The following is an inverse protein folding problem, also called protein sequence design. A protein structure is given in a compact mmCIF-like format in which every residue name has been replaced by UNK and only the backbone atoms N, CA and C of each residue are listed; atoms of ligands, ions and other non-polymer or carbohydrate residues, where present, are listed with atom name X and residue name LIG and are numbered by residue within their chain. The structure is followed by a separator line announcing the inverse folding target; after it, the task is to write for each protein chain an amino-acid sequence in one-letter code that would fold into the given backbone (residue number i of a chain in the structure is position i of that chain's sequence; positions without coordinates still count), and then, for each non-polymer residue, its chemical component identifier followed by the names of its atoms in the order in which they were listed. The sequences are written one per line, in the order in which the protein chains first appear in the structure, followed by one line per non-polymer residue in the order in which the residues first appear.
data_IF_057856093274
#
_entry.id   IF_057856093274
#
_cell.length_a   1.000
_cell.length_b   1.000
_cell.length_c   1.000
_cell.angle_alpha   90.00
_cell.angle_beta   90.00
_cell.angle_gamma   90.00
#
_symmetry.space_group_name_H-M   'P 1'
#
loop_
_entity.id
_entity.type
_entity.pdbx_description
1 polymer ?
#
# COMPACT_ATOMS: atom_id res chain seq x y z
N UNK A 1 13.69 21.42 -47.80
CA UNK A 1 14.57 21.64 -46.89
C UNK A 1 14.33 20.41 -45.83
N UNK A 2 15.24 19.54 -46.42
CA UNK A 2 15.16 18.37 -45.84
C UNK A 2 16.52 17.86 -45.53
N UNK A 3 16.66 17.13 -44.52
CA UNK A 3 17.52 16.64 -44.08
C UNK A 3 17.72 15.09 -43.63
N UNK A 4 18.18 14.40 -44.41
CA UNK A 4 18.68 12.62 -44.34
C UNK A 4 19.47 12.61 -42.77
N UNK A 5 19.16 11.21 -42.36
CA UNK A 5 19.68 10.62 -41.30
C UNK A 5 20.87 9.53 -42.02
N UNK A 6 21.85 9.71 -41.13
CA UNK A 6 23.20 8.81 -41.13
C UNK A 6 23.08 7.85 -39.92
N UNK A 7 23.25 6.60 -40.80
CA UNK A 7 23.05 5.26 -40.25
C UNK A 7 25.01 5.27 -40.96
N UNK A 8 25.75 4.89 -40.16
CA UNK A 8 27.12 4.11 -39.67
C UNK A 8 27.33 2.67 -39.22
N UNK A 9 26.88 1.82 -40.77
CA UNK A 9 27.42 0.36 -41.05
C UNK A 9 29.37 0.79 -40.74
N UNK A 10 30.00 0.46 -39.96
CA UNK A 10 31.87 -0.10 -39.97
C UNK A 10 31.46 -1.53 -40.08
N UNK A 11 31.77 -2.39 -41.81
CA UNK A 11 32.21 -3.30 -41.99
C UNK A 11 33.80 -3.33 -41.45
N UNK A 12 34.73 -4.37 -40.67
CA UNK A 12 35.81 -4.33 -40.96
C UNK A 12 36.22 -6.26 -40.96
N UNK A 13 35.91 -5.99 -42.19
CA UNK A 13 37.08 -7.79 -42.72
C UNK A 13 38.67 -7.08 -42.25
N UNK A 14 39.77 -7.70 -41.63
CA UNK A 14 40.90 -7.99 -41.36
C UNK A 14 41.23 -9.76 -41.62
N UNK A 15 41.87 -10.03 -42.58
CA UNK A 15 42.75 -11.39 -43.04
C UNK A 15 44.29 -11.29 -42.03
N UNK A 16 44.53 -11.67 -41.39
CA UNK A 16 46.12 -11.85 -40.87
C UNK A 16 46.72 -13.27 -41.05
N UNK A 17 47.34 -13.89 -42.05
CA UNK A 17 48.09 -14.53 -41.53
C UNK A 17 49.32 -14.56 -41.14
N UNK A 18 49.69 -15.97 -40.37
CA UNK A 18 51.33 -16.25 -40.66
C UNK A 18 52.12 -16.56 -39.35
N UNK A 19 52.60 -17.78 -39.56
CA UNK A 19 54.02 -18.42 -38.66
C UNK A 19 53.70 -18.64 -37.54
N UNK A 20 53.82 -20.08 -37.60
CA UNK A 20 54.30 -21.19 -37.13
C UNK A 20 55.78 -20.87 -36.49
N UNK A 21 56.14 -20.65 -34.84
CA UNK A 21 57.12 -20.67 -34.60
C UNK A 21 56.94 -22.02 -33.38
N UNK A 22 57.80 -23.18 -33.85
CA UNK A 22 58.56 -23.99 -32.73
C UNK A 22 58.96 -23.23 -31.48
N UNK A 23 59.39 -23.69 -30.71
CA UNK A 23 60.16 -23.05 -29.60
C UNK A 23 59.49 -23.94 -28.05
N UNK A 24 60.74 -24.74 -27.70
CA UNK A 24 60.97 -25.66 -26.36
C UNK A 24 61.24 -24.85 -25.34
N UNK A 25 60.83 -25.89 -24.12
CA UNK A 25 61.58 -25.04 -22.61
C UNK A 25 60.99 -23.70 -22.62
N UNK A 26 60.41 -23.58 -21.12
CA UNK A 26 61.16 -23.78 -19.74
C UNK A 26 59.35 -23.82 -19.05
N UNK A 27 59.74 -25.20 -17.97
CA UNK A 27 58.41 -25.21 -16.98
C UNK A 27 58.53 -23.94 -15.99
N UNK A 28 58.36 -23.28 -16.11
CA UNK A 28 57.52 -22.65 -14.97
C UNK A 28 56.08 -22.18 -15.05
N UNK A 29 55.54 -23.06 -14.12
CA UNK A 29 53.77 -23.13 -14.19
C UNK A 29 53.67 -21.74 -13.57
N UNK A 30 53.78 -20.80 -14.17
CA UNK A 30 52.79 -19.93 -13.31
C UNK A 30 51.34 -19.88 -13.45
N UNK A 31 51.01 -20.29 -12.57
CA UNK A 31 49.28 -19.94 -12.45
C UNK A 31 49.08 -18.36 -13.08
N UNK A 32 48.37 -18.87 -14.08
CA UNK A 32 47.76 -17.72 -14.58
C UNK A 32 46.53 -16.91 -13.41
N UNK A 33 47.42 -15.75 -13.24
CA UNK A 33 47.07 -14.23 -12.35
C UNK A 33 45.32 -14.94 -12.44
N UNK A 34 44.55 -15.48 -11.27
CA UNK A 34 43.27 -15.48 -11.19
C UNK A 34 42.17 -14.82 -11.65
N UNK A 35 42.03 -15.10 -13.04
CA UNK A 35 41.07 -14.68 -13.96
C UNK A 35 40.06 -14.31 -12.55
N UNK A 36 39.98 -12.86 -12.15
CA UNK A 36 38.57 -12.65 -11.22
C UNK A 36 37.66 -12.65 -12.27
N UNK A 37 36.64 -13.65 -11.96
CA UNK A 37 35.44 -14.13 -12.83
C UNK A 37 33.97 -12.90 -12.94
N UNK A 38 34.98 -11.90 -13.50
CA UNK A 38 34.00 -10.77 -13.58
C UNK A 38 32.05 -11.26 -13.96
N UNK A 39 30.89 -10.87 -13.82
CA UNK A 39 29.81 -10.89 -13.81
C UNK A 39 29.47 -10.51 -15.05
N UNK A 40 30.12 -10.94 -16.32
CA UNK A 40 30.07 -10.01 -17.72
C UNK A 40 29.22 -10.91 -18.29
N UNK A 41 28.32 -11.96 -17.94
CA UNK A 41 27.56 -12.08 -18.74
C UNK A 41 26.49 -12.84 -17.87
N UNK A 42 25.29 -11.77 -18.41
CA UNK A 42 23.84 -12.19 -18.13
C UNK A 42 23.56 -13.39 -17.69
N UNK A 43 23.54 -14.34 -17.93
CA UNK A 43 23.22 -15.91 -17.54
C UNK A 43 23.52 -15.71 -16.04
N UNK A 44 25.14 -15.51 -15.35
CA UNK A 44 25.52 -15.48 -14.01
C UNK A 44 24.87 -14.18 -13.53
N UNK A 45 24.55 -13.61 -13.89
CA UNK A 45 23.24 -12.04 -13.23
C UNK A 45 22.31 -12.85 -13.24
N UNK A 46 21.52 -13.65 -13.85
CA UNK A 46 20.08 -14.12 -13.51
C UNK A 46 20.51 -15.26 -12.48
N UNK A 47 21.27 -16.22 -12.83
CA UNK A 47 21.04 -16.67 -11.83
C UNK A 47 21.64 -16.32 -9.96
N UNK A 48 22.17 -15.24 -9.97
CA UNK A 48 22.60 -14.94 -8.77
C UNK A 48 21.78 -13.96 -8.28
N UNK A 49 20.60 -13.65 -9.13
CA UNK A 49 19.07 -12.87 -8.65
C UNK A 49 18.11 -14.01 -8.74
N UNK A 50 18.28 -15.59 -8.78
CA UNK A 50 16.76 -15.71 -8.32
C UNK A 50 16.49 -15.88 -7.52
N UNK A 51 15.39 -16.23 -7.62
CA UNK A 51 14.44 -16.05 -6.15
C UNK A 51 13.53 -17.34 -6.50
N UNK A 52 13.54 -18.20 -5.42
CA UNK A 52 12.30 -19.61 -5.37
C UNK A 52 11.52 -19.13 -5.54
N UNK A 53 10.47 -19.87 -6.14
CA UNK A 53 9.32 -19.83 -5.62
C UNK A 53 8.40 -20.35 -4.40
N UNK A 54 7.00 -19.48 -4.24
CA UNK A 54 6.46 -20.02 -3.45
C UNK A 54 6.53 -21.85 -3.08
N UNK A 55 6.43 -21.92 -1.88
CA UNK A 55 6.36 -23.73 -1.41
C UNK A 55 5.32 -24.11 -1.68
N UNK A 56 4.47 -23.88 -2.00
CA UNK A 56 3.11 -24.28 -2.73
C UNK A 56 3.15 -24.98 -4.06
N UNK A 57 4.02 -24.19 -4.29
CA UNK A 57 4.39 -24.59 -5.94
C UNK A 57 5.43 -25.70 -5.84
N UNK A 58 6.33 -26.17 -5.02
CA UNK A 58 7.32 -27.37 -4.97
C UNK A 58 6.67 -28.74 -4.14
N UNK A 59 5.07 -28.91 -4.69
CA UNK A 59 4.79 -29.54 -4.20
C UNK A 59 4.67 -31.04 -4.81
N UNK A 60 5.32 -30.79 -6.11
CA UNK A 60 5.13 -32.01 -7.30
C UNK A 60 6.82 -31.92 -7.56
N UNK A 61 7.53 -32.61 -7.09
CA UNK A 61 8.81 -33.39 -7.65
C UNK A 61 9.53 -34.15 -6.57
N UNK A 62 9.97 -35.18 -5.80
CA UNK A 62 10.92 -35.51 -5.20
C UNK A 62 11.46 -35.21 -3.63
N UNK A 63 10.40 -34.82 -2.72
CA UNK A 63 11.29 -35.62 -1.43
C UNK A 63 10.25 -35.59 -0.61
N UNK A 64 9.81 -36.76 -0.23
CA UNK A 64 9.65 -37.99 0.57
C UNK A 64 10.49 -39.33 0.54
N UNK A 65 11.54 -39.37 0.79
CA UNK A 65 12.24 -40.73 1.39
C UNK A 65 10.86 -41.48 2.12
N UNK A 66 10.07 -41.53 2.01
CA UNK A 66 9.25 -42.29 3.21
C UNK A 66 7.70 -41.97 2.53
N UNK A 67 7.25 -43.25 1.33
CA UNK A 67 6.04 -43.57 0.99
C UNK A 67 4.94 -42.79 1.25
N UNK A 68 3.38 -42.84 1.09
CA UNK A 68 3.03 -42.95 0.21
C UNK A 68 2.66 -42.52 -1.37
N UNK A 69 2.37 -43.88 -2.39
CA UNK A 69 2.82 -43.82 -3.11
C UNK A 69 0.92 -43.56 -3.46
N UNK A 70 0.38 -42.15 -3.26
CA UNK A 70 -1.45 -41.84 -4.17
C UNK A 70 -1.37 -40.35 -4.27
N UNK A 71 -0.46 -39.76 -4.95
CA UNK A 71 -0.85 -38.68 -6.20
C UNK A 71 -0.84 -38.57 -7.53
N UNK A 72 -1.32 -39.71 -8.04
CA UNK A 72 -1.35 -39.23 -9.33
C UNK A 72 -2.81 -38.93 -10.04
N UNK A 73 -3.17 -37.71 -9.43
CA UNK A 73 -4.24 -37.41 -10.16
C UNK A 73 -4.12 -35.62 -9.81
N UNK A 74 -4.90 -34.84 -10.84
CA UNK A 74 -4.63 -33.01 -11.07
C UNK A 74 -5.46 -33.01 -9.62
N UNK A 75 -5.16 -32.46 -8.55
CA UNK A 75 -5.94 -31.71 -7.66
C UNK A 75 -5.88 -29.81 -7.63
N UNK A 76 -6.55 -29.40 -7.08
CA UNK A 76 -6.77 -28.03 -6.54
C UNK A 76 -6.29 -27.57 -5.36
N UNK A 77 -5.48 -27.15 -5.43
CA UNK A 77 -4.60 -25.99 -3.78
C UNK A 77 -5.16 -24.85 -4.07
N UNK A 78 -5.48 -24.79 -2.59
CA UNK A 78 -5.61 -23.19 -2.12
C UNK A 78 -4.72 -22.51 -1.41
N UNK A 79 -4.29 -21.59 -2.22
CA UNK A 79 -3.04 -20.46 -2.21
C UNK A 79 -3.49 -18.98 -1.99
N UNK A 80 -3.86 -19.00 -0.88
CA UNK A 80 -4.33 -17.20 -0.78
C UNK A 80 -3.09 -16.35 -0.48
N UNK A 81 -2.78 -15.89 -1.92
CA UNK A 81 -1.57 -14.96 -1.66
C UNK A 81 -1.16 -13.87 -1.00
N UNK A 82 0.03 -13.48 0.03
CA UNK A 82 0.25 -12.77 0.92
C UNK A 82 0.70 -11.28 -0.18
N UNK A 83 -0.63 -10.34 -0.57
CA UNK A 83 -0.70 -9.07 -1.28
C UNK A 83 -2.11 -8.96 -1.08
N UNK A 84 -1.95 -7.54 -1.10
CA UNK A 84 -3.28 -6.36 -1.08
C UNK A 84 -4.66 -7.14 -2.29
N UNK A 85 -5.79 -7.47 -1.73
CA UNK A 85 -6.69 -8.13 -2.95
C UNK A 85 -6.91 -6.73 -3.90
N UNK A 86 -7.38 -6.70 -4.95
CA UNK A 86 -7.42 -5.95 -5.92
C UNK A 86 -9.22 -5.66 -5.65
N UNK A 87 -9.63 -4.29 -6.28
CA UNK A 87 -10.83 -3.72 -6.37
C UNK A 87 -12.06 -4.45 -6.51
N UNK A 88 -11.90 -5.82 -7.26
CA UNK A 88 -12.80 -6.61 -8.26
C UNK A 88 -12.97 -7.88 -7.43
N UNK A 89 -12.11 -7.77 -6.12
CA UNK A 89 -12.48 -8.97 -5.04
C UNK A 89 -13.20 -8.43 -3.99
N UNK A 90 -14.55 -8.13 -4.74
CA UNK A 90 -16.01 -7.36 -3.99
C UNK A 90 -15.92 -7.90 -2.85
N UNK A 91 -16.04 -7.45 -1.75
CA UNK A 91 -16.65 -7.99 -0.50
C UNK A 91 -18.14 -8.62 -0.12
N UNK A 92 -18.24 -9.48 0.47
CA UNK A 92 -20.01 -9.68 0.41
C UNK A 92 -21.11 -8.63 0.78
N UNK A 93 -20.49 -8.24 1.69
CA UNK A 93 -21.69 -6.83 1.83
C UNK A 93 -21.42 -6.03 1.13
N UNK A 94 -21.20 -5.72 0.06
CA UNK A 94 -21.10 -4.82 -1.03
C UNK A 94 -21.71 -6.00 -2.49
N UNK A 95 -22.26 -7.29 -2.35
CA UNK A 95 -22.47 -7.73 -3.32
C UNK A 95 -24.29 -7.64 -2.72
N UNK A 96 -25.68 -7.51 -4.14
CA UNK A 96 -26.58 -7.55 -3.93
C UNK A 96 -26.77 -9.12 -3.34
N UNK A 97 -27.88 -9.27 -2.41
CA UNK A 97 -28.52 -10.70 -1.86
C UNK A 97 -28.96 -11.29 -2.75
N UNK A 98 -29.02 -11.08 -4.06
CA UNK A 98 -29.58 -12.00 -5.09
C UNK A 98 -28.49 -12.57 -5.95
N UNK A 99 -27.06 -12.65 -5.41
CA UNK A 99 -25.81 -12.64 -5.97
C UNK A 99 -25.42 -14.12 -5.49
N UNK A 100 -25.09 -15.19 -5.87
CA UNK A 100 -24.91 -16.26 -5.73
C UNK A 100 -23.85 -16.67 -4.79
N UNK A 101 -22.50 -15.66 -5.34
CA UNK A 101 -21.16 -15.61 -4.96
C UNK A 101 -21.09 -14.98 -3.46
N UNK A 102 -22.04 -14.25 -2.69
CA UNK A 102 -22.34 -14.38 -1.42
C UNK A 102 -22.40 -15.41 -0.71
N UNK A 103 -22.58 -16.60 -1.04
CA UNK A 103 -22.43 -18.33 -0.41
C UNK A 103 -21.16 -18.94 -0.33
N UNK A 104 -20.23 -18.10 -1.21
CA UNK A 104 -18.86 -19.10 -1.21
C UNK A 104 -18.09 -18.48 -0.39
N UNK A 105 -17.56 -18.54 0.70
CA UNK A 105 -16.74 -18.58 1.83
C UNK A 105 -15.47 -19.49 1.42
N UNK A 106 -14.61 -19.77 0.13
CA UNK A 106 -13.87 -20.59 0.28
C UNK A 106 -12.67 -20.78 1.14
N UNK A 107 -12.09 -20.10 1.83
CA UNK A 107 -11.57 -20.58 3.57
C UNK A 107 -12.44 -21.24 4.35
N UNK A 108 -13.78 -21.00 4.66
CA UNK A 108 -14.40 -22.17 5.28
C UNK A 108 -14.64 -23.31 4.75
N UNK A 109 -14.80 -23.40 3.58
CA UNK A 109 -14.98 -25.01 2.64
C UNK A 109 -13.54 -25.27 2.39
N UNK A 110 -12.41 -25.00 3.17
CA UNK A 110 -10.91 -25.33 2.69
C UNK A 110 -10.38 -25.95 4.37
N UNK A 111 -11.13 -24.92 4.93
CA UNK A 111 -10.32 -24.76 6.65
C UNK A 111 -11.11 -26.13 7.08
N UNK A 112 -12.08 -26.54 6.23
CA UNK A 112 -12.49 -28.15 6.96
C UNK A 112 -11.27 -29.15 6.73
N UNK A 113 -10.60 -29.29 5.47
CA UNK A 113 -10.17 -30.36 4.71
C UNK A 113 -8.60 -30.41 4.88
N UNK A 114 -7.56 -29.32 5.42
CA UNK A 114 -6.73 -28.92 5.19
C UNK A 114 -5.84 -29.90 6.62
N UNK A 115 -5.23 -30.90 6.31
CA UNK A 115 -4.50 -31.72 6.41
C UNK A 115 -2.75 -31.52 6.65
N UNK A 116 -2.62 -30.58 5.86
CA UNK A 116 -1.15 -29.95 5.87
C UNK A 116 -1.41 -28.49 6.97
N UNK A 117 -0.99 -28.76 7.92
CA UNK A 117 -0.54 -27.26 8.44
C UNK A 117 1.01 -27.17 8.58
N UNK A 118 1.19 -26.28 7.96
CA UNK A 118 2.73 -25.70 7.68
C UNK A 118 2.75 -24.83 9.27
N UNK A 119 3.52 -25.92 9.71
CA UNK A 119 4.80 -25.37 11.25
C UNK A 119 5.07 -24.09 11.01
N UNK A 120 4.57 -22.96 10.99
CA UNK A 120 4.95 -21.86 11.06
C UNK A 120 5.55 -21.52 12.91
N UNK A 121 6.61 -21.36 12.99
CA UNK A 121 7.44 -21.65 14.48
C UNK A 121 7.61 -20.02 14.61
N UNK A 122 6.87 -19.24 14.31
CA UNK A 122 6.77 -17.24 14.52
C UNK A 122 5.81 -16.85 14.28
N UNK A 123 5.00 -16.90 14.15
CA UNK A 123 3.61 -16.10 14.17
C UNK A 123 2.66 -16.62 15.26
N UNK A 124 2.56 -16.03 16.50
CA UNK A 124 1.51 -15.88 17.51
C UNK A 124 0.28 -15.90 16.53
N UNK A 125 -0.03 -16.68 15.72
CA UNK A 125 -1.44 -16.52 15.01
C UNK A 125 -2.47 -16.89 16.65
N UNK A 126 -3.41 -15.84 16.67
CA UNK A 126 -4.58 -16.00 17.67
C UNK A 126 -5.29 -16.76 17.64
N UNK A 127 -5.62 -17.29 18.44
CA UNK A 127 -5.96 -19.73 18.60
C UNK A 127 -7.37 -18.66 17.96
N UNK A 128 -7.58 -19.24 17.19
CA UNK A 128 -8.97 -19.74 16.52
C UNK A 128 -9.48 -21.15 16.62
N UNK A 129 -9.43 -21.24 18.11
CA UNK A 129 -10.13 -22.75 18.72
C UNK A 129 -11.61 -22.81 19.50
N UNK A 130 -12.56 -22.64 19.13
CA UNK A 130 -13.94 -23.20 19.95
C UNK A 130 -15.03 -21.87 20.40
N UNK A 131 -15.98 -21.25 19.80
CA UNK A 131 -17.22 -22.04 19.48
C UNK A 131 -17.63 -22.47 20.77
N UNK A 132 -17.26 -22.79 22.01
CA UNK A 132 -18.66 -23.17 23.29
C UNK A 132 -18.51 -21.84 24.29
N UNK A 133 -19.97 -21.34 24.50
CA UNK A 133 -20.24 -20.45 25.30
C UNK A 133 -20.04 -19.18 25.39
N UNK A 134 -21.44 -18.06 25.23
CA UNK A 134 -21.06 -16.78 25.89
C UNK A 134 -20.38 -15.71 24.94
N UNK A 135 -21.12 -15.64 23.56
CA UNK A 135 -20.79 -13.94 23.02
C UNK A 135 -19.53 -13.37 22.96
N UNK A 136 -18.43 -14.38 22.36
CA UNK A 136 -17.41 -13.59 22.45
C UNK A 136 -17.03 -13.16 20.65
N UNK A 137 -17.08 -12.04 21.54
CA UNK A 137 -17.21 -11.22 20.15
C UNK A 137 -15.26 -11.14 19.59
N UNK A 138 -14.87 -11.23 18.30
CA UNK A 138 -13.79 -11.99 18.16
C UNK A 138 -13.03 -10.37 17.96
N UNK A 139 -11.89 -10.67 18.83
CA UNK A 139 -11.18 -9.78 19.04
C UNK A 139 -10.36 -8.69 18.12
N UNK A 140 -11.10 -7.39 18.03
CA UNK A 140 -10.79 -7.04 16.69
C UNK A 140 -9.56 -6.12 16.80
N UNK A 141 -8.57 -5.65 15.69
CA UNK A 141 -7.89 -4.88 16.04
C UNK A 141 -7.98 -3.27 16.18
N UNK A 142 -7.22 -3.01 17.69
CA UNK A 142 -7.08 -1.91 18.23
C UNK A 142 -7.97 -0.66 17.44
N UNK A 143 -8.92 -0.03 17.43
CA UNK A 143 -9.65 0.96 16.69
C UNK A 143 -8.62 2.33 16.63
N UNK A 144 -8.54 2.99 15.27
CA UNK A 144 -7.78 4.24 15.55
C UNK A 144 -8.72 5.12 16.09
N UNK A 145 -8.88 5.58 17.02
CA UNK A 145 -9.85 6.44 17.55
C UNK A 145 -9.74 7.73 16.72
N UNK A 146 -11.22 8.21 16.00
CA UNK A 146 -11.13 9.53 15.44
C UNK A 146 -12.45 10.71 15.81
N UNK A 147 -12.52 11.58 15.96
CA UNK A 147 -13.52 12.75 16.57
C UNK A 147 -14.91 11.61 15.89
N UNK A 148 -15.41 11.39 14.52
CA UNK A 148 -16.19 11.13 13.85
C UNK A 148 -17.06 9.74 14.86
N UNK A 149 -15.91 8.94 15.33
CA UNK A 149 -16.21 7.57 16.16
C UNK A 149 -17.43 7.59 17.14
N UNK A 150 -16.98 9.32 17.72
CA UNK A 150 -17.80 9.54 18.93
C UNK A 150 -19.41 9.52 18.85
N UNK A 151 -20.14 9.61 19.62
CA UNK A 151 -21.83 8.81 19.30
C UNK A 151 -22.49 10.05 19.14
N UNK A 152 -23.25 10.65 17.67
CA UNK A 152 -23.92 11.80 17.59
C UNK A 152 -24.58 12.16 18.89
N UNK A 153 -24.41 13.38 19.42
CA UNK A 153 -25.04 14.21 20.11
C UNK A 153 -26.19 14.80 19.60
N UNK A 154 -27.54 14.59 19.54
CA UNK A 154 -28.75 15.93 19.06
C UNK A 154 -29.38 16.46 19.98
N UNK A 155 -28.70 17.26 21.05
CA UNK A 155 -29.45 17.77 22.37
C UNK A 155 -29.77 18.96 22.16
N UNK A 156 -29.25 19.41 21.10
CA UNK A 156 -29.46 21.25 20.73
C UNK A 156 -30.85 21.53 19.96
N UNK A 157 -31.29 22.14 20.95
CA UNK A 157 -32.89 22.79 20.11
C UNK A 157 -32.36 24.23 19.02
N UNK A 158 -33.83 24.22 18.79
CA UNK A 158 -33.51 25.13 17.58
C UNK A 158 -33.43 26.97 18.36
N UNK A 159 -33.80 26.86 19.86
CA UNK A 159 -33.15 28.38 20.22
C UNK A 159 -32.12 28.03 20.44
N UNK A 160 -31.09 27.34 20.79
CA UNK A 160 -29.78 27.60 21.00
C UNK A 160 -29.25 27.70 19.64
N UNK A 161 -29.83 27.64 18.61
CA UNK A 161 -29.35 27.56 17.32
C UNK A 161 -29.10 29.09 16.80
N UNK A 162 -30.62 29.32 17.01
CA UNK A 162 -30.89 31.07 17.19
C UNK A 162 -29.81 31.90 17.69
N UNK A 163 -29.53 31.59 19.06
CA UNK A 163 -28.86 32.32 20.04
C UNK A 163 -27.26 31.98 19.64
N UNK A 164 -26.80 30.85 19.37
CA UNK A 164 -25.01 30.67 18.20
C UNK A 164 -25.41 31.44 17.24
N UNK A 165 -26.30 32.09 16.53
CA UNK A 165 -25.94 33.00 15.18
C UNK A 165 -25.94 34.38 15.76
N UNK A 166 -26.92 34.69 16.88
CA UNK A 166 -26.86 35.87 17.34
C UNK A 166 -25.31 36.20 17.97
N UNK A 167 -25.19 35.27 18.77
CA UNK A 167 -24.11 35.70 19.24
C UNK A 167 -22.84 35.88 18.51
N UNK A 168 -22.27 34.96 17.34
CA UNK A 168 -21.44 35.14 16.26
C UNK A 168 -21.46 36.24 15.40
N UNK A 169 -22.49 36.78 15.08
CA UNK A 169 -23.52 38.35 14.53
C UNK A 169 -22.83 39.17 15.73
N UNK A 170 -23.11 39.42 16.56
CA UNK A 170 -22.30 40.48 17.56
C UNK A 170 -21.16 40.18 17.59
N UNK A 171 -20.25 39.84 17.83
CA UNK A 171 -18.76 39.51 18.13
C UNK A 171 -18.00 38.20 17.51
N UNK A 172 -17.39 38.10 16.16
CA UNK A 172 -16.53 36.95 16.30
C UNK A 172 -15.48 36.66 16.45
N UNK A 173 -14.85 37.58 17.34
CA UNK A 173 -13.31 37.31 18.16
C UNK A 173 -13.94 36.57 19.42
N UNK A 174 -14.64 37.34 19.78
CA UNK A 174 -15.28 36.44 21.66
C UNK A 174 -15.78 35.46 21.03
N UNK A 175 -16.79 35.18 20.62
CA UNK A 175 -17.84 34.07 20.53
C UNK A 175 -17.40 33.36 18.99
N UNK A 176 -16.00 33.13 18.93
CA UNK A 176 -15.12 31.95 18.17
C UNK A 176 -15.81 30.28 17.85
N UNK A 177 -16.05 30.04 17.03
CA UNK A 177 -16.07 28.53 16.71
C UNK A 177 -16.44 27.68 17.75
N UNK A 178 -14.66 27.78 18.41
CA UNK A 178 -14.53 26.78 19.18
C UNK A 178 -15.67 27.29 20.88
N UNK A 179 -15.35 28.45 20.78
CA UNK A 179 -15.92 29.15 22.29
C UNK A 179 -17.40 28.76 22.28
N UNK A 180 -17.69 28.50 21.19
CA UNK A 180 -19.64 28.38 21.05
C UNK A 180 -19.31 26.68 21.35
N UNK A 181 -18.41 26.09 20.73
CA UNK A 181 -18.44 24.84 20.65
C UNK A 181 -18.43 24.59 22.05
N UNK A 182 -17.91 25.07 22.89
CA UNK A 182 -17.69 24.88 24.28
C UNK A 182 -18.89 25.15 25.16
N UNK A 183 -19.19 26.29 24.90
CA UNK A 183 -20.66 26.84 25.87
C UNK A 183 -21.73 25.55 25.47
N UNK A 184 -21.72 25.15 24.25
CA UNK A 184 -22.94 24.46 23.78
C UNK A 184 -22.97 22.91 23.60
N UNK A 185 -21.43 22.14 24.29
CA UNK A 185 -20.92 20.90 24.18
C UNK A 185 -21.70 20.08 22.74
N UNK A 186 -20.87 20.95 21.73
CA UNK A 186 -21.46 20.76 20.21
C UNK A 186 -19.82 20.07 19.86
N UNK A 187 -19.99 19.70 18.49
CA UNK A 187 -19.23 19.70 17.34
C UNK A 187 -18.44 21.47 17.08
N UNK A 188 -17.58 21.48 16.54
CA UNK A 188 -17.09 22.63 16.15
C UNK A 188 -17.29 23.04 14.87
N UNK A 189 -17.58 21.85 14.05
CA UNK A 189 -17.95 21.72 13.09
C UNK A 189 -19.13 21.70 12.49
N UNK A 190 -19.87 21.21 13.65
CA UNK A 190 -21.44 21.65 13.59
C UNK A 190 -21.89 23.00 13.92
N UNK A 191 -21.29 23.78 14.70
CA UNK A 191 -21.34 25.32 14.81
C UNK A 191 -21.16 25.95 13.69
N UNK A 192 -19.70 25.47 12.46
CA UNK A 192 -19.37 25.90 11.64
C UNK A 192 -20.30 25.86 10.39
N UNK A 193 -21.36 24.94 10.36
CA UNK A 193 -22.28 24.32 9.33
C UNK A 193 -23.60 25.29 9.73
N UNK A 194 -23.77 25.47 10.85
CA UNK A 194 -25.10 26.83 11.41
C UNK A 194 -24.94 27.76 11.48
N UNK A 195 -23.74 28.21 11.41
CA UNK A 195 -23.13 29.59 11.95
C UNK A 195 -22.28 30.33 11.08
N UNK A 196 -22.70 31.13 10.12
CA UNK A 196 -21.75 32.00 9.30
C UNK A 196 -21.03 33.11 9.98
N UNK A 197 -19.63 33.73 10.03
CA UNK A 197 -18.93 34.65 10.42
C UNK A 197 -19.66 35.76 9.44
N UNK A 198 -19.56 37.36 10.16
CA UNK A 198 -19.42 38.29 8.90
C UNK A 198 -18.35 38.52 7.86
N UNK A 199 -18.84 38.99 6.31
CA UNK A 199 -17.64 38.64 5.24
C UNK A 199 -16.69 39.56 5.57
N UNK A 200 -17.03 40.55 6.61
CA UNK A 200 -15.72 41.10 7.22
C UNK A 200 -14.56 40.81 7.80
N UNK A 201 -15.17 39.95 8.58
CA UNK A 201 -14.26 39.03 9.53
C UNK A 201 -13.64 37.80 8.51
N UNK A 202 -14.39 37.04 7.35
CA UNK A 202 -13.84 36.30 6.43
C UNK A 202 -12.39 36.52 6.07
N UNK A 203 -13.11 38.30 5.37
CA UNK A 203 -11.87 38.68 4.65
C UNK A 203 -10.87 39.16 5.47
N UNK A 204 -10.63 39.81 6.47
CA UNK A 204 -9.68 39.76 7.68
C UNK A 204 -8.55 38.67 7.81
N UNK A 205 -9.49 37.44 8.60
CA UNK A 205 -9.19 35.82 8.37
C UNK A 205 -8.10 35.67 6.95
N UNK A 206 -8.72 36.22 6.00
CA UNK A 206 -8.01 35.46 4.52
C UNK A 206 -6.87 36.62 4.29
N UNK A 207 -7.05 37.72 4.62
CA UNK A 207 -5.50 38.74 4.77
C UNK A 207 -4.79 38.48 5.36
N UNK A 208 -4.69 37.77 6.33
CA UNK A 208 -4.04 37.30 7.57
C UNK A 208 -3.77 36.13 6.93
N UNK A 209 -4.31 35.32 6.67
CA UNK A 209 -3.48 34.03 5.64
C UNK A 209 -2.93 34.36 4.55
N UNK A 210 -2.79 35.03 3.90
CA UNK A 210 -2.24 35.72 2.83
C UNK A 210 -0.94 36.50 3.25
N UNK A 211 -1.21 36.86 3.97
CA UNK A 211 -0.11 37.38 4.62
C UNK A 211 1.10 36.37 5.35
N UNK A 212 1.01 35.34 5.94
CA UNK A 212 1.62 34.67 6.42
C UNK A 212 1.90 33.28 5.22
N UNK A 213 0.78 33.41 3.95
CA UNK A 213 1.82 32.92 3.29
C UNK A 213 2.98 33.53 1.86
N UNK A 214 2.55 34.82 1.77
CA UNK A 214 3.73 35.32 1.46
C UNK A 214 5.09 35.89 2.18
N UNK A 215 5.29 35.13 3.70
CA UNK A 215 6.35 35.06 4.49
C UNK A 215 7.15 33.77 4.45
N UNK A 216 6.61 33.02 3.31
CA UNK A 216 7.07 31.56 3.01
C UNK A 216 8.07 31.86 2.09
N UNK A 217 9.42 31.29 2.53
CA UNK A 217 10.57 31.18 1.27
C UNK A 217 10.18 30.04 0.69
N UNK A 218 10.67 30.23 -0.67
CA UNK A 218 10.74 29.24 -1.95
C UNK A 218 11.04 27.46 -1.08
N UNK A 219 11.56 26.81 -0.38
CA UNK A 219 11.36 25.54 -0.26
C UNK A 219 9.93 25.42 0.38
N UNK A 220 9.79 26.34 1.58
CA UNK A 220 8.60 25.81 2.24
C UNK A 220 7.58 26.00 1.22
N UNK A 221 7.05 27.02 0.38
CA UNK A 221 6.15 27.49 -0.49
C UNK A 221 5.98 25.60 -1.42
N UNK A 222 7.42 25.34 -2.39
CA UNK A 222 6.90 24.05 -3.10
C UNK A 222 6.40 23.45 -2.22
N UNK A 223 7.02 23.38 -1.16
CA UNK A 223 6.49 21.93 0.10
C UNK A 223 5.39 21.80 0.16
N UNK A 224 4.26 22.74 0.28
CA UNK A 224 2.85 22.99 0.58
C UNK A 224 2.48 22.78 -0.91
N UNK A 225 2.96 23.18 -1.54
CA UNK A 225 1.79 23.06 -2.95
C UNK A 225 1.84 21.11 -3.47
N UNK A 226 3.42 20.94 -3.12
CA UNK A 226 3.26 18.78 -3.26
C UNK A 226 2.65 18.56 -2.08
N UNK A 227 2.61 18.87 -1.33
CA UNK A 227 1.58 18.27 -0.15
C UNK A 227 -0.06 18.34 -0.33
N UNK A 228 0.08 19.24 -1.14
CA UNK A 228 -1.55 19.53 -2.04
C UNK A 228 -1.32 18.41 -3.83
N UNK A 229 -0.75 18.77 -4.39
CA UNK A 229 -0.44 17.67 -5.61
C UNK A 229 -0.65 16.60 -4.94
N UNK A 230 0.29 15.55 -3.85
CA UNK A 230 -0.07 14.59 -3.39
C UNK A 230 -1.27 13.84 -2.89
N UNK A 231 -2.56 15.28 -1.98
CA UNK A 231 -3.67 15.02 -1.78
C UNK A 231 -4.54 14.64 -2.93
N UNK A 232 -4.47 15.67 -3.86
CA UNK A 232 -5.16 15.31 -5.35
C UNK A 232 -5.27 14.29 -5.85
N UNK A 233 -3.82 13.41 -5.94
CA UNK A 233 -3.75 12.60 -6.39
C UNK A 233 -4.11 10.97 -5.84
N UNK A 234 -4.12 11.03 -4.51
CA UNK A 234 -4.76 10.15 -3.84
C UNK A 234 -5.89 10.06 -4.10
N UNK A 235 -7.31 11.38 -4.34
CA UNK A 235 -8.15 11.11 -4.29
C UNK A 235 -8.61 10.12 -6.04
N UNK A 236 -7.41 10.75 -6.79
CA UNK A 236 -7.17 10.31 -7.98
C UNK A 236 -7.41 8.65 -8.00
N UNK A 237 -6.17 8.53 -7.03
CA UNK A 237 -6.34 7.10 -7.00
C UNK A 237 -4.61 7.02 -7.89
N UNK A 238 -3.59 8.17 -7.70
CA UNK A 238 -2.98 7.93 -8.51
C UNK A 238 -1.63 7.43 -7.10
N UNK A 239 -2.08 7.14 -5.62
CA UNK A 239 -0.80 7.15 -5.01
C UNK A 239 -1.91 6.77 -3.66
#
# INVERSE_FOLDING_TARGET
MDAPLLARQISSSCLSSSMRRLALSDSSRALPANQIRHQSSASRTKRALNIPPHPSFLTSSSSSAAAPTTQSSDHIIFNPPASAPSVYHTPFKFLPKSDPRRRANLNALFSSSTTVRFSDSSSTSPSSAAAADGGAVPELPPRVEHDYYRASRHHLSKEDVAEMRRLRAQDPLAWSVHALAKKYDCSPIFVMMVVQASQEHKDQVRARLNGIRSRWGPKKAQAREDRRKRREMLYNGEI
#
